data_IF_738897851608
#
_entry.id   IF_738897851608
#
_cell.length_a   1.000
_cell.length_b   1.000
_cell.length_c   1.000
_cell.angle_alpha   90.00
_cell.angle_beta   90.00
_cell.angle_gamma   90.00
#
_symmetry.space_group_name_H-M   'P 1'
#
loop_
_entity.id
_entity.type
_entity.pdbx_description
1 polymer ?
#
# COMPACT_ATOMS: atom_id res chain seq x y z
N UNK A 1 -29.22 33.90 -31.02
CA UNK A 1 -28.96 32.65 -30.11
C UNK A 1 -30.01 31.70 -30.70
N UNK A 2 -28.91 30.55 -30.48
CA UNK A 2 -29.44 29.76 -31.23
C UNK A 2 -29.82 28.51 -30.13
N UNK A 3 -31.27 28.18 -30.11
CA UNK A 3 -31.91 27.69 -29.22
C UNK A 3 -31.98 26.63 -29.45
N UNK A 4 -31.38 25.06 -28.81
CA UNK A 4 -31.50 24.06 -28.82
C UNK A 4 -32.34 23.47 -28.22
N UNK A 5 -33.93 23.07 -28.80
CA UNK A 5 -35.01 22.47 -28.30
C UNK A 5 -34.63 21.52 -28.02
N UNK A 6 -34.75 20.86 -27.01
CA UNK A 6 -34.20 19.49 -26.42
C UNK A 6 -35.91 18.57 -26.32
N UNK A 7 -35.68 17.29 -26.80
CA UNK A 7 -37.20 16.86 -26.38
C UNK A 7 -37.06 16.19 -25.05
N UNK A 8 -38.19 15.74 -24.55
CA UNK A 8 -38.22 15.46 -22.86
C UNK A 8 -37.18 14.04 -22.17
N UNK A 9 -37.27 13.25 -23.69
CA UNK A 9 -36.34 12.13 -23.31
C UNK A 9 -34.35 12.90 -23.12
N UNK A 10 -34.29 13.66 -23.95
CA UNK A 10 -33.07 14.30 -24.12
C UNK A 10 -32.68 15.20 -23.04
N UNK A 11 -33.98 15.85 -22.88
CA UNK A 11 -33.62 17.04 -21.47
C UNK A 11 -33.66 16.24 -20.04
N UNK A 12 -34.24 15.07 -20.18
CA UNK A 12 -33.80 13.98 -18.52
C UNK A 12 -32.86 13.39 -18.92
N UNK A 13 -32.20 13.02 -20.02
CA UNK A 13 -30.46 12.17 -19.75
C UNK A 13 -29.95 13.34 -19.73
N UNK A 14 -29.67 14.47 -20.35
CA UNK A 14 -28.95 15.34 -19.98
C UNK A 14 -29.15 15.88 -18.26
N UNK A 15 -30.45 16.12 -17.81
CA UNK A 15 -30.46 15.88 -16.41
C UNK A 15 -29.38 14.63 -15.32
N UNK A 16 -30.04 13.58 -16.01
CA UNK A 16 -29.01 12.55 -15.07
C UNK A 16 -27.95 12.49 -15.34
N UNK A 17 -27.04 13.46 -16.49
CA UNK A 17 -25.61 13.43 -16.36
C UNK A 17 -25.39 14.27 -15.91
N UNK A 18 -25.74 15.65 -15.43
CA UNK A 18 -25.48 16.35 -14.30
C UNK A 18 -25.78 15.92 -12.78
N UNK A 19 -26.84 15.34 -12.30
CA UNK A 19 -26.70 14.27 -11.50
C UNK A 19 -25.73 13.62 -11.10
N UNK A 20 -24.93 12.58 -12.13
CA UNK A 20 -23.82 11.96 -12.21
C UNK A 20 -22.64 12.59 -12.00
N UNK A 21 -22.61 14.15 -12.72
CA UNK A 21 -21.43 14.53 -12.39
C UNK A 21 -21.40 15.60 -11.17
N UNK A 22 -22.43 15.64 -10.64
CA UNK A 22 -22.56 16.52 -9.15
C UNK A 22 -22.02 14.91 -7.94
N UNK A 23 -22.81 13.77 -7.98
CA UNK A 23 -22.31 13.02 -7.07
C UNK A 23 -20.94 12.72 -7.32
N UNK A 24 -20.04 12.56 -8.73
CA UNK A 24 -18.30 12.53 -8.71
C UNK A 24 -17.66 13.90 -7.87
N UNK A 25 -18.30 14.91 -8.24
CA UNK A 25 -17.74 15.85 -7.34
C UNK A 25 -17.88 16.00 -6.15
N UNK A 26 -18.59 15.67 -5.56
CA UNK A 26 -19.14 15.18 -4.06
C UNK A 26 -18.15 14.44 -3.81
N UNK A 27 -18.08 12.97 -4.27
CA UNK A 27 -16.84 12.25 -3.99
C UNK A 27 -15.74 12.47 -3.87
N UNK A 28 -15.19 13.02 -4.80
CA UNK A 28 -13.51 13.81 -5.02
C UNK A 28 -13.24 14.83 -3.49
N UNK A 29 -14.75 15.60 -3.11
CA UNK A 29 -14.42 16.53 -2.02
C UNK A 29 -14.07 15.24 -0.86
N UNK A 30 -15.20 14.35 -1.08
CA UNK A 30 -15.14 13.79 0.58
C UNK A 30 -13.63 13.24 0.99
N UNK A 31 -13.29 12.62 -0.44
CA UNK A 31 -11.47 11.61 -0.57
C UNK A 31 -10.56 12.44 -0.09
N UNK A 32 -10.72 13.85 -1.20
CA UNK A 32 -9.50 15.21 -0.61
C UNK A 32 -9.57 14.99 0.83
N UNK A 33 -10.75 15.28 1.27
CA UNK A 33 -11.08 15.60 2.88
C UNK A 33 -10.70 14.67 3.97
N UNK A 34 -11.20 13.27 3.90
CA UNK A 34 -10.71 12.41 4.44
C UNK A 34 -9.29 12.03 4.39
N UNK A 35 -8.24 13.04 3.58
CA UNK A 35 -7.04 12.76 3.47
C UNK A 35 -6.43 13.99 3.67
N UNK A 36 -7.24 14.85 4.54
CA UNK A 36 -6.42 16.07 4.55
C UNK A 36 -6.37 17.27 3.74
N UNK A 37 -6.51 16.98 2.38
CA UNK A 37 -6.43 18.01 1.76
C UNK A 37 -7.25 19.06 1.55
N UNK A 38 -6.75 19.97 0.76
CA UNK A 38 -7.59 21.25 0.29
C UNK A 38 -8.28 21.24 -0.41
N UNK A 39 -9.93 21.07 -0.09
CA UNK A 39 -10.88 20.85 -1.80
C UNK A 39 -11.64 21.98 -2.07
N UNK A 40 -11.28 23.22 -1.62
CA UNK A 40 -11.96 24.37 -1.82
C UNK A 40 -12.20 25.14 -3.50
N UNK A 41 -11.56 24.36 -4.43
CA UNK A 41 -12.15 24.64 -5.90
C UNK A 41 -13.19 23.74 -6.30
N UNK A 42 -12.70 22.32 -5.54
CA UNK A 42 -13.87 21.42 -5.87
C UNK A 42 -14.97 22.11 -4.98
N UNK A 43 -15.54 22.36 -4.56
CA UNK A 43 -16.47 23.31 -3.66
C UNK A 43 -17.04 24.02 -4.85
N UNK A 44 -16.25 25.29 -4.72
CA UNK A 44 -16.64 25.94 -5.88
C UNK A 44 -17.05 25.44 -7.38
N UNK A 45 -16.20 24.45 -7.75
CA UNK A 45 -17.10 23.72 -9.03
C UNK A 45 -18.11 22.84 -9.02
N UNK A 46 -18.50 22.11 -7.54
CA UNK A 46 -19.96 22.08 -6.95
C UNK A 46 -20.81 22.96 -6.92
N UNK A 47 -20.41 24.11 -6.37
CA UNK A 47 -21.57 25.33 -6.67
C UNK A 47 -21.84 25.70 -7.98
N UNK A 48 -20.90 26.05 -8.66
CA UNK A 48 -21.41 25.78 -10.32
C UNK A 48 -22.17 24.86 -11.08
N UNK A 49 -22.01 23.49 -11.20
CA UNK A 49 -22.46 22.47 -11.33
C UNK A 49 -24.36 22.58 -10.97
N UNK A 50 -24.47 22.68 -9.18
CA UNK A 50 -25.27 22.93 -8.56
C UNK A 50 -26.21 23.97 -9.48
N UNK A 51 -25.73 25.82 -9.49
CA UNK A 51 -26.35 26.50 -10.07
C UNK A 51 -26.90 26.08 -11.48
N UNK A 52 -25.88 25.43 -12.36
CA UNK A 52 -26.28 24.62 -13.90
C UNK A 52 -27.53 23.69 -13.85
N UNK A 53 -27.43 22.95 -12.85
CA UNK A 53 -28.14 21.54 -12.69
C UNK A 53 -29.82 22.49 -12.41
N UNK A 54 -29.73 23.16 -11.62
CA UNK A 54 -31.26 24.20 -11.41
C UNK A 54 -31.58 24.77 -12.30
N UNK A 55 -30.68 25.90 -13.37
CA UNK A 55 -31.43 26.62 -14.27
C UNK A 55 -31.69 25.52 -15.17
N UNK A 56 -31.08 24.59 -15.56
CA UNK A 56 -31.40 23.76 -16.56
C UNK A 56 -32.86 22.74 -16.36
N UNK A 57 -33.02 22.20 -15.32
CA UNK A 57 -34.53 21.91 -14.83
C UNK A 57 -35.51 22.71 -14.65
N UNK A 58 -35.34 23.64 -14.49
CA UNK A 58 -36.06 25.08 -14.69
C UNK A 58 -36.78 25.24 -16.25
N UNK A 59 -35.98 25.54 -16.91
CA UNK A 59 -35.66 25.62 -18.17
C UNK A 59 -36.29 24.10 -19.11
N UNK A 60 -36.27 23.43 -18.87
CA UNK A 60 -36.77 22.03 -19.39
C UNK A 60 -37.72 21.53 -18.76
N UNK A 61 -38.71 22.51 -17.91
CA UNK A 61 -40.08 21.95 -16.94
C UNK A 61 -39.40 20.23 -15.89
N UNK A 62 -38.43 20.32 -15.61
CA UNK A 62 -38.15 19.13 -14.82
C UNK A 62 -37.96 19.28 -13.30
N UNK A 63 -38.55 18.38 -12.63
CA UNK A 63 -38.38 18.53 -11.42
C UNK A 63 -37.45 18.09 -10.93
N UNK A 64 -36.72 18.89 -9.78
CA UNK A 64 -35.18 18.95 -9.27
C UNK A 64 -35.56 17.30 -8.34
N UNK A 65 -34.66 16.55 -8.15
CA UNK A 65 -34.93 15.21 -7.61
C UNK A 65 -33.38 15.09 -6.84
N UNK A 66 -33.27 15.86 -5.31
CA UNK A 66 -32.67 15.95 -4.37
C UNK A 66 -32.33 14.62 -4.26
N UNK A 67 -33.02 13.61 -3.70
CA UNK A 67 -32.21 12.27 -3.54
C UNK A 67 -31.41 11.75 -4.33
N UNK A 68 -31.50 12.06 -5.15
CA UNK A 68 -30.70 11.67 -6.65
C UNK A 68 -29.39 12.06 -6.37
N UNK A 69 -29.12 12.95 -5.89
CA UNK A 69 -27.78 13.85 -5.42
C UNK A 69 -27.04 13.55 -4.12
N UNK A 70 -27.50 12.68 -3.30
CA UNK A 70 -26.89 12.31 -2.76
C UNK A 70 -25.88 11.10 -2.52
N UNK A 71 -24.88 11.35 -1.60
CA UNK A 71 -23.52 10.58 -1.34
C UNK A 71 -23.40 9.81 -0.45
N UNK A 72 -23.34 8.30 -0.07
CA UNK A 72 -23.54 8.07 1.01
C UNK A 72 -22.03 7.97 1.62
N UNK A 73 -21.50 8.14 2.74
CA UNK A 73 -19.78 8.21 3.09
C UNK A 73 -19.64 7.09 3.44
N UNK A 74 -18.03 6.67 2.97
CA UNK A 74 -17.50 5.31 3.14
C UNK A 74 -18.08 4.17 2.22
N UNK A 75 -18.83 4.53 1.26
CA UNK A 75 -18.87 3.55 0.03
C UNK A 75 -18.29 3.14 -0.38
N UNK A 76 -18.13 2.07 -1.55
CA UNK A 76 -17.47 1.40 -2.62
C UNK A 76 -16.71 2.69 -3.52
N UNK A 77 -17.81 3.54 -3.96
CA UNK A 77 -17.45 4.51 -4.91
C UNK A 77 -16.12 5.54 -4.50
N UNK A 78 -15.85 5.38 -2.75
CA UNK A 78 -14.85 6.78 -3.09
C UNK A 78 -13.58 5.98 -3.02
N UNK A 79 -13.53 4.85 -3.10
CA UNK A 79 -12.47 4.07 -3.47
C UNK A 79 -11.88 4.23 -5.02
N UNK A 80 -12.83 4.61 -5.94
CA UNK A 80 -12.61 4.93 -7.36
C UNK A 80 -11.82 6.49 -7.66
N UNK A 81 -12.37 7.36 -6.40
CA UNK A 81 -11.59 8.74 -6.59
C UNK A 81 -10.66 9.02 -6.92
N UNK A 82 -10.12 9.95 -7.74
CA UNK A 82 -8.90 10.20 -7.95
C UNK A 82 -7.60 10.67 -7.00
N UNK A 83 -8.51 11.33 -6.07
CA UNK A 83 -8.01 11.76 -4.68
C UNK A 83 -7.50 11.03 -3.69
N UNK A 84 -8.56 9.37 -3.51
CA UNK A 84 -7.97 8.29 -2.92
C UNK A 84 -7.24 7.47 -3.71
N UNK A 85 -7.02 7.18 -5.34
CA UNK A 85 -6.52 6.82 -5.85
C UNK A 85 -4.95 7.26 -5.56
N UNK A 86 -4.72 8.77 -5.81
CA UNK A 86 -3.56 9.46 -6.20
C UNK A 86 -2.83 8.83 -4.79
N UNK A 87 -3.69 9.50 -3.41
CA UNK A 87 -3.24 9.25 -2.27
C UNK A 87 -2.67 7.47 -1.40
N UNK A 88 -3.10 6.49 -2.39
CA UNK A 88 -2.28 4.80 -2.21
C UNK A 88 -1.25 5.02 -2.81
N UNK A 89 -1.24 5.49 -4.19
CA UNK A 89 -0.03 5.56 -5.17
C UNK A 89 0.82 6.36 -4.73
N UNK A 90 0.35 7.56 -4.10
CA UNK A 90 1.32 8.10 -2.92
C UNK A 90 2.23 7.56 -1.87
N UNK A 91 1.20 6.72 -0.95
CA UNK A 91 1.55 5.65 0.04
C UNK A 91 2.26 4.80 -0.78
N UNK A 92 2.66 4.30 -1.89
CA UNK A 92 3.33 3.23 -2.75
C UNK A 92 4.70 3.75 -3.25
N UNK A 93 4.12 5.31 -3.59
CA UNK A 93 5.52 6.04 -4.58
C UNK A 93 6.87 5.84 -4.18
N UNK A 94 6.91 5.05 -2.95
CA UNK A 94 8.77 4.70 -2.62
C UNK A 94 9.22 3.10 -2.99
N UNK A 95 7.87 2.50 -3.30
CA UNK A 95 8.30 1.28 -4.01
C UNK A 95 9.00 1.12 -5.34
N UNK A 96 10.00 0.44 -5.61
CA UNK A 96 10.20 -0.08 -6.57
C UNK A 96 9.80 -1.05 -7.50
N UNK A 97 8.96 -1.41 -8.55
CA UNK A 97 8.34 -2.50 -8.91
C UNK A 97 8.52 -2.87 -10.58
N UNK A 98 8.52 -3.47 -10.65
CA UNK A 98 8.56 -4.46 -12.13
C UNK A 98 7.95 -3.30 -12.96
N UNK A 99 7.14 -2.38 -12.99
CA UNK A 99 6.52 -1.13 -13.93
C UNK A 99 7.59 0.00 -13.93
N UNK A 100 8.59 0.38 -12.86
CA UNK A 100 9.28 0.99 -12.16
C UNK A 100 10.69 0.89 -12.89
N UNK A 101 10.83 0.19 -12.68
CA UNK A 101 12.31 -1.32 -12.24
C UNK A 101 12.34 -2.18 -13.27
N UNK A 102 12.17 -1.99 -14.14
CA UNK A 102 12.02 -3.69 -15.34
C UNK A 102 13.01 -4.58 -15.07
N UNK A 103 13.71 -4.25 -14.80
CA UNK A 103 15.54 -4.92 -14.74
C UNK A 103 15.51 -4.88 -13.22
N UNK A 104 15.03 -4.78 -12.37
CA UNK A 104 15.68 -4.83 -10.94
C UNK A 104 16.79 -4.26 -10.54
N UNK A 105 17.66 -3.41 -11.26
CA UNK A 105 18.91 -2.72 -10.92
C UNK A 105 18.70 -2.16 -9.91
N UNK A 106 17.69 -0.77 -9.48
CA UNK A 106 17.46 -0.11 -8.28
C UNK A 106 16.60 -0.65 -7.24
N UNK A 107 16.31 -1.93 -7.64
CA UNK A 107 16.22 -2.49 -6.21
C UNK A 107 17.05 -3.95 -5.46
N UNK A 108 17.70 -4.09 -6.35
CA UNK A 108 19.00 -4.97 -5.91
C UNK A 108 20.00 -3.50 -5.34
N UNK A 109 20.18 -2.46 -5.94
CA UNK A 109 20.97 -1.39 -5.25
C UNK A 109 20.14 -0.76 -3.79
N UNK A 110 19.49 -0.70 -3.92
CA UNK A 110 18.73 -0.59 -2.57
C UNK A 110 18.45 -1.54 -1.38
N UNK A 111 18.91 -2.90 -1.64
CA UNK A 111 19.07 -3.84 -0.68
C UNK A 111 20.38 -3.76 -0.54
N UNK A 112 21.12 -3.94 -1.22
CA UNK A 112 22.78 -3.89 -1.09
C UNK A 112 22.90 -2.63 0.11
N UNK A 113 22.20 -1.58 -0.15
CA UNK A 113 22.71 -0.28 0.58
C UNK A 113 21.81 -0.44 2.24
N UNK A 114 20.79 -0.89 1.91
CA UNK A 114 20.07 -1.03 2.72
C UNK A 114 21.06 -2.42 3.70
N UNK A 115 20.87 -3.41 3.57
CA UNK A 115 21.50 -4.24 4.43
C UNK A 115 23.13 -3.56 4.79
N UNK A 116 24.07 -2.79 4.17
CA UNK A 116 24.99 -2.94 4.39
C UNK A 116 24.76 -1.84 5.74
N UNK A 117 23.74 -0.63 5.50
CA UNK A 117 23.58 0.29 6.47
C UNK A 117 22.93 -0.33 7.56
N UNK A 118 22.23 -1.03 7.42
CA UNK A 118 21.81 -1.97 8.83
C UNK A 118 22.95 -2.53 9.62
N UNK A 119 23.92 -3.00 8.92
CA UNK A 119 25.05 -3.70 9.66
C UNK A 119 26.07 -2.82 9.76
N UNK A 120 26.02 -1.68 9.49
CA UNK A 120 26.91 -0.50 10.11
C UNK A 120 26.45 0.14 11.08
N UNK A 121 25.01 0.17 11.32
CA UNK A 121 24.06 1.16 12.95
C UNK A 121 24.50 0.56 13.75
N UNK A 122 24.05 0.81 14.92
CA UNK A 122 24.39 0.05 15.98
C UNK A 122 23.38 -0.79 16.51
N UNK A 123 23.54 -2.30 16.85
CA UNK A 123 22.89 -3.58 16.57
C UNK A 123 21.79 -3.47 17.89
N UNK A 124 22.21 -2.51 19.06
CA UNK A 124 20.78 -2.80 20.37
C UNK A 124 20.18 -1.35 19.98
N UNK A 125 20.05 -0.41 19.14
CA UNK A 125 19.21 0.25 18.55
C UNK A 125 18.18 -0.32 17.54
N UNK A 126 18.64 -1.13 16.35
CA UNK A 126 18.39 -2.35 15.74
C UNK A 126 17.03 -3.30 16.12
N UNK A 127 17.93 -3.99 17.26
CA UNK A 127 17.49 -5.03 18.12
C UNK A 127 16.37 -4.81 19.10
N UNK A 128 16.18 -3.17 19.61
CA UNK A 128 14.83 -2.59 20.47
C UNK A 128 14.03 -2.37 19.67
N UNK A 129 14.22 -1.93 18.40
CA UNK A 129 13.64 -1.41 17.49
C UNK A 129 12.61 -2.24 16.93
N UNK A 130 13.44 -3.83 16.48
CA UNK A 130 12.34 -5.00 15.94
C UNK A 130 11.57 -5.69 17.11
N UNK A 131 12.95 -5.60 18.04
CA UNK A 131 11.45 -6.25 19.37
C UNK A 131 10.09 -5.35 19.39
N UNK A 132 10.64 -4.23 19.92
CA UNK A 132 9.14 -3.04 20.42
C UNK A 132 8.39 -2.85 19.18
N UNK A 133 8.36 -2.51 17.96
CA UNK A 133 7.51 -2.40 16.49
C UNK A 133 7.02 -3.93 16.05
N UNK A 134 7.77 -4.84 16.40
CA UNK A 134 7.39 -6.12 15.61
C UNK A 134 7.26 -7.62 16.84
N UNK A 135 7.07 -7.09 18.13
CA UNK A 135 6.07 -7.50 19.07
C UNK A 135 6.97 -8.86 19.03
N UNK A 136 8.26 -8.88 19.26
CA UNK A 136 8.72 -10.04 19.34
C UNK A 136 9.94 -9.81 20.90
N UNK A 137 10.06 -11.00 21.26
CA UNK A 137 11.39 -10.66 22.39
C UNK A 137 12.79 -9.97 22.17
N UNK A 138 13.17 -9.56 22.79
CA UNK A 138 14.88 -8.87 22.75
C UNK A 138 15.68 -10.01 22.18
N UNK A 139 15.52 -11.37 22.77
CA UNK A 139 16.27 -11.81 22.38
C UNK A 139 16.12 -12.93 20.67
N UNK A 140 14.82 -12.65 20.73
CA UNK A 140 14.00 -13.44 19.01
C UNK A 140 14.86 -12.37 18.44
N UNK A 141 14.16 -10.70 18.74
CA UNK A 141 14.88 -9.68 17.71
C UNK A 141 16.52 -9.82 17.21
N UNK A 142 16.99 -9.90 18.88
CA UNK A 142 18.62 -10.65 18.50
C UNK A 142 18.98 -11.83 17.69
N UNK A 143 18.09 -12.59 17.71
CA UNK A 143 18.25 -13.98 16.92
C UNK A 143 18.28 -13.34 15.09
N UNK A 144 16.83 -12.91 15.33
CA UNK A 144 16.88 -12.31 14.09
C UNK A 144 17.64 -11.48 13.20
N UNK A 145 17.82 -10.18 14.20
CA UNK A 145 18.64 -9.39 13.47
C UNK A 145 20.34 -10.22 12.96
N UNK A 146 20.98 -11.61 13.67
CA UNK A 146 22.12 -11.54 13.44
C UNK A 146 22.05 -12.99 12.57
N UNK A 147 20.86 -13.57 12.27
CA UNK A 147 20.64 -14.79 11.36
C UNK A 147 20.49 -14.10 9.91
N UNK A 148 19.79 -12.57 9.92
CA UNK A 148 19.76 -12.23 8.54
C UNK A 148 21.10 -11.37 8.38
N UNK A 149 21.35 -10.71 9.11
CA UNK A 149 22.60 -9.34 8.55
C UNK A 149 23.67 -10.12 8.97
N UNK A 150 24.33 -10.67 10.16
CA UNK A 150 25.65 -11.06 10.45
C UNK A 150 26.04 -12.36 10.39
N UNK A 151 25.38 -13.19 10.61
CA UNK A 151 25.85 -14.56 10.57
C UNK A 151 26.03 -14.84 8.73
N UNK A 152 26.95 -15.83 8.98
CA UNK A 152 27.09 -16.91 7.32
C UNK A 152 26.91 -18.42 7.62
N UNK A 153 25.72 -18.44 7.05
CA UNK A 153 25.41 -19.92 6.37
C UNK A 153 25.70 -20.80 5.60
N UNK A 154 25.49 -21.96 5.75
CA UNK A 154 26.12 -23.39 4.97
C UNK A 154 24.82 -23.44 4.48
N UNK A 155 25.25 -22.82 2.75
CA UNK A 155 24.22 -23.62 1.59
C UNK A 155 24.49 -25.01 1.23
N UNK A 156 23.56 -25.38 0.48
CA UNK A 156 23.29 -26.66 -0.15
C UNK A 156 24.73 -27.31 -1.12
N UNK A 157 24.78 -26.06 -1.79
CA UNK A 157 26.41 -26.02 -2.77
C UNK A 157 27.41 -26.22 -1.46
N UNK A 158 27.31 -26.08 -0.34
CA UNK A 158 28.44 -26.63 0.93
C UNK A 158 29.44 -25.00 1.34
N UNK A 159 29.22 -23.91 0.85
CA UNK A 159 29.30 -22.45 0.42
C UNK A 159 28.60 -21.83 1.79
N UNK A 160 29.79 -21.26 2.90
CA UNK A 160 29.66 -21.06 3.96
C UNK A 160 29.62 -19.15 3.33
N UNK A 161 28.58 -18.28 3.54
CA UNK A 161 28.16 -16.93 3.12
C UNK A 161 27.26 -16.65 4.01
N UNK A 162 27.17 -15.14 3.85
CA UNK A 162 25.70 -13.96 4.15
C UNK A 162 24.70 -14.45 3.14
N UNK A 163 23.54 -13.92 3.83
CA UNK A 163 22.42 -13.75 2.75
C UNK A 163 22.89 -12.80 1.91
N UNK A 164 22.20 -13.05 0.32
CA UNK A 164 22.12 -12.38 -0.64
C UNK A 164 21.04 -11.14 -0.30
N UNK A 165 21.34 -9.66 -0.42
CA UNK A 165 20.34 -8.53 -0.05
C UNK A 165 19.03 -9.40 -0.86
N UNK A 166 18.18 -9.04 0.06
CA UNK A 166 16.38 -8.96 -0.88
C UNK A 166 15.78 -7.53 -0.70
N UNK A 167 14.79 -6.74 -1.50
CA UNK A 167 14.81 -5.93 -1.66
C UNK A 167 13.13 -5.77 -0.89
N UNK A 168 12.54 -6.86 -0.92
CA UNK A 168 11.17 -7.08 -0.28
C UNK A 168 11.60 -7.30 1.44
N UNK A 169 12.31 -8.38 1.80
CA UNK A 169 13.33 -8.16 3.12
C UNK A 169 13.44 -6.45 3.74
N UNK A 170 14.19 -5.73 2.84
CA UNK A 170 14.56 -4.89 3.13
C UNK A 170 13.33 -3.91 3.72
N UNK A 171 12.26 -3.49 2.66
CA UNK A 171 11.05 -2.92 2.91
C UNK A 171 10.48 -3.31 4.34
N UNK A 172 10.66 -4.54 4.52
CA UNK A 172 9.85 -4.79 5.91
C UNK A 172 10.58 -4.54 6.99
N UNK A 173 11.91 -4.73 6.65
CA UNK A 173 12.67 -4.60 8.26
C UNK A 173 12.63 -3.04 8.42
N UNK A 174 12.24 -2.30 6.76
CA UNK A 174 12.29 -0.59 7.28
C UNK A 174 11.29 0.22 7.59
N UNK A 175 9.93 -0.59 7.13
CA UNK A 175 8.97 -0.34 7.94
C UNK A 175 9.03 -1.08 9.41
N UNK A 176 9.29 -2.18 10.02
CA UNK A 176 10.05 -2.45 11.01
C UNK A 176 10.59 -1.39 11.82
N UNK A 177 11.68 -0.91 12.05
CA UNK A 177 12.73 0.37 12.15
C UNK A 177 11.84 1.30 12.01
N UNK A 178 11.16 1.74 11.29
CA UNK A 178 10.50 3.13 11.69
C UNK A 178 9.49 2.92 12.46
N UNK A 179 8.74 2.02 12.63
CA UNK A 179 7.24 1.89 13.09
C UNK A 179 6.18 2.60 12.91
N UNK A 180 6.68 2.41 11.52
CA UNK A 180 5.17 3.24 10.52
C UNK A 180 4.78 2.29 9.20
N UNK A 181 3.36 2.24 9.42
CA UNK A 181 3.06 1.35 8.29
C UNK A 181 3.19 0.17 8.56
N UNK A 182 3.50 -0.65 9.37
CA UNK A 182 4.00 -2.52 9.35
C UNK A 182 2.57 -3.02 8.97
N UNK A 183 3.34 -3.58 8.19
CA UNK A 183 2.43 -5.00 7.30
C UNK A 183 1.91 -6.03 7.89
N UNK A 184 1.19 -7.11 7.97
CA UNK A 184 0.97 -8.43 8.43
C UNK A 184 2.30 -9.20 7.82
N UNK A 185 2.19 -9.22 6.92
CA UNK A 185 3.82 -9.65 5.96
C UNK A 185 5.36 -9.36 6.79
N UNK A 186 5.44 -8.41 7.23
CA UNK A 186 6.60 -8.15 8.32
C UNK A 186 6.40 -8.23 9.46
N UNK A 187 5.32 -8.63 10.43
CA UNK A 187 5.59 -9.65 11.21
C UNK A 187 5.50 -11.34 10.95
N UNK A 188 5.02 -11.78 9.76
CA UNK A 188 5.17 -13.19 9.25
C UNK A 188 6.88 -12.82 8.90
N UNK A 189 7.80 -12.15 8.10
CA UNK A 189 8.26 -12.31 8.01
C UNK A 189 9.62 -12.78 9.71
N UNK A 190 9.38 -11.30 10.53
CA UNK A 190 10.17 -11.89 11.70
C UNK A 190 10.05 -13.32 12.29
N UNK A 191 8.55 -14.02 12.02
CA UNK A 191 7.93 -15.25 12.71
C UNK A 191 8.79 -16.24 12.26
N UNK A 192 9.30 -16.57 10.49
CA UNK A 192 9.74 -17.01 9.56
C UNK A 192 10.97 -17.67 9.94
N UNK A 193 11.61 -16.20 10.15
CA UNK A 193 13.26 -15.98 10.11
C UNK A 193 13.59 -16.87 11.69
N UNK A 194 12.87 -16.47 12.28
CA UNK A 194 12.99 -16.77 13.67
C UNK A 194 12.81 -18.38 14.09
N UNK A 195 12.49 -18.84 13.19
CA UNK A 195 11.59 -20.10 13.00
C UNK A 195 12.42 -21.21 12.25
N UNK A 196 13.39 -20.26 11.18
CA UNK A 196 14.16 -21.05 10.28
C UNK A 196 15.37 -21.20 11.08
N UNK A 197 16.15 -20.06 11.75
CA UNK A 197 17.14 -19.76 12.80
C UNK A 197 17.26 -21.55 13.61
N UNK A 198 15.85 -21.31 14.01
CA UNK A 198 15.83 -22.35 15.48
C UNK A 198 15.83 -23.75 14.71
N UNK A 199 15.48 -23.91 13.45
CA UNK A 199 15.29 -25.56 12.68
C UNK A 199 16.81 -25.76 13.16
N UNK A 200 17.44 -24.77 11.94
CA UNK A 200 18.89 -25.16 11.67
C UNK A 200 19.61 -25.04 13.11
N UNK A 201 19.44 -24.27 14.10
CA UNK A 201 20.13 -24.99 15.58
C UNK A 201 20.24 -25.79 16.13
N UNK A 202 18.55 -25.96 16.10
CA UNK A 202 18.14 -27.39 16.77
C UNK A 202 18.46 -28.88 16.19
N UNK A 203 18.18 -29.17 14.84
CA UNK A 203 18.72 -29.91 14.64
C UNK A 203 19.88 -30.44 13.18
N UNK A 204 20.56 -29.14 12.64
CA UNK A 204 21.54 -28.92 12.28
C UNK A 204 21.58 -28.57 10.58
N UNK A 205 20.44 -28.38 10.70
CA UNK A 205 19.56 -28.48 9.29
C UNK A 205 20.36 -27.90 8.46
N UNK A 206 20.66 -27.71 7.00
CA UNK A 206 21.19 -26.75 5.90
C UNK A 206 19.91 -25.40 5.79
N UNK A 207 20.41 -24.06 5.38
CA UNK A 207 19.31 -23.02 5.49
C UNK A 207 18.58 -23.51 4.58
N UNK A 208 17.94 -24.25 3.37
CA UNK A 208 17.14 -24.49 2.46
C UNK A 208 16.12 -25.38 3.23
N UNK A 209 16.16 -26.25 3.75
CA UNK A 209 15.26 -27.32 4.33
C UNK A 209 14.59 -26.51 5.67
N UNK A 210 15.51 -25.45 6.29
CA UNK A 210 15.03 -24.74 7.65
C UNK A 210 13.98 -23.75 6.50
N UNK A 211 14.38 -23.12 5.80
CA UNK A 211 13.67 -22.68 4.85
C UNK A 211 12.51 -22.68 3.69
N UNK A 212 12.15 -24.26 3.77
CA UNK A 212 11.09 -24.89 3.33
C UNK A 212 9.79 -24.86 4.16
N UNK A 213 10.54 -25.75 5.79
CA UNK A 213 9.27 -25.95 6.70
C UNK A 213 9.25 -24.61 7.69
N UNK A 214 9.83 -23.29 7.33
CA UNK A 214 9.26 -22.28 8.13
C UNK A 214 8.19 -21.77 7.40
N UNK A 215 8.71 -21.64 5.64
CA UNK A 215 7.53 -21.03 4.75
C UNK A 215 6.41 -22.10 4.66
N UNK A 216 5.99 -23.23 5.22
CA UNK A 216 4.86 -24.15 5.71
C UNK A 216 4.15 -23.04 6.29
N UNK A 217 4.91 -22.81 7.41
CA UNK A 217 3.79 -22.31 8.97
C UNK A 217 3.81 -20.53 8.72
N UNK A 218 4.74 -20.27 8.23
CA UNK A 218 4.73 -18.53 8.33
C UNK A 218 5.06 -18.05 6.57
N UNK A 219 4.31 -18.20 5.67
CA UNK A 219 4.53 -18.35 4.22
C UNK A 219 4.77 -16.72 4.06
N UNK A 220 6.13 -16.10 4.12
CA UNK A 220 5.83 -15.12 4.04
C UNK A 220 5.80 -14.13 2.57
N UNK A 221 6.15 -15.61 1.43
CA UNK A 221 6.34 -15.09 0.20
C UNK A 221 4.73 -14.77 -0.47
N UNK A 222 4.06 -15.58 0.57
CA UNK A 222 2.54 -15.56 -0.27
C UNK A 222 1.94 -14.47 0.03
N UNK A 223 2.16 -13.86 1.47
CA UNK A 223 1.03 -12.70 1.69
C UNK A 223 1.93 -11.58 1.46
N UNK A 224 3.66 -11.58 1.35
CA UNK A 224 3.92 -10.45 0.38
C UNK A 224 3.08 -10.30 -1.02
N UNK A 225 2.87 -11.30 -1.70
CA UNK A 225 2.12 -11.74 -3.16
C UNK A 225 1.04 -11.11 -3.01
N UNK A 226 0.07 -11.51 -2.56
CA UNK A 226 -1.25 -10.78 -2.27
C UNK A 226 -1.51 -9.20 -1.48
N UNK A 227 -0.30 -9.05 -1.11
CA UNK A 227 -0.23 -7.26 -0.14
C UNK A 227 0.21 -6.81 -2.08
N UNK A 228 1.38 -7.19 -2.70
CA UNK A 228 2.07 -6.18 -3.80
C UNK A 228 0.50 -6.30 -5.22
N UNK A 229 -0.01 -7.46 -4.94
CA UNK A 229 -1.42 -7.61 -6.28
C UNK A 229 -2.71 -6.69 -5.75
N UNK A 230 -2.60 -6.77 -4.18
CA UNK A 230 -3.41 -5.65 -3.99
C UNK A 230 -3.32 -4.45 -3.75
N UNK A 231 -2.10 -4.01 -4.03
CA UNK A 231 -1.45 -2.16 -4.36
C UNK A 231 -1.51 -1.96 -5.92
N UNK A 232 -0.91 -2.96 -6.42
CA UNK A 232 -0.31 -2.85 -8.31
C UNK A 232 -1.30 -3.10 -8.91
N UNK A 233 -2.77 -3.93 -8.71
CA UNK A 233 -3.98 -3.84 -9.72
C UNK A 233 -4.87 -2.49 -9.32
#
# INVERSE_FOLDING_TARGET
MGGKTYTYYESTQKQRQMERQIRATKREIEATKSIGGDAQDLQNKLRGQMADYKSFSKAAGLKERDNRLRVESGSSTLKSTKAYQNAVNMKNAGAFSNKTDPFGRKREKHAISYYEEIRNRRSDYVIKRISKNGGVSEKAAKNIYEHVFVEKHIFADGTERQFDPDYDMSESFRRILEGKNIKPHDITMLRHENLELNLMKKYNMVHEDAHSLAEQKYNYKKELDEFLERIGG
#
